data_IF_741990393232
#
_entry.id   IF_741990393232
#
_cell.length_a   1.000
_cell.length_b   1.000
_cell.length_c   1.000
_cell.angle_alpha   90.00
_cell.angle_beta   90.00
_cell.angle_gamma   90.00
#
_symmetry.space_group_name_H-M   'P 1'
#
loop_
_entity.id
_entity.type
_entity.pdbx_description
1 polymer ?
#
# COMPACT_ATOMS: atom_id res chain seq x y z
N UNK A 1 2.93 -36.04 13.32
CA UNK A 1 1.08 -36.74 13.99
C UNK A 1 0.93 -38.17 14.24
N UNK A 2 0.89 -38.31 15.19
CA UNK A 2 0.87 -39.93 15.62
C UNK A 2 -0.49 -40.01 15.92
N UNK A 3 -1.19 -41.19 16.15
CA UNK A 3 -2.37 -41.68 16.96
C UNK A 3 -2.14 -41.36 18.20
N UNK A 4 -2.97 -40.96 19.07
CA UNK A 4 -3.36 -40.46 20.35
C UNK A 4 -3.18 -42.17 21.36
N UNK A 5 -2.43 -42.83 22.17
CA UNK A 5 -2.53 -43.93 22.70
C UNK A 5 -3.92 -44.34 22.92
N UNK A 6 -4.56 -43.72 23.59
CA UNK A 6 -6.00 -44.00 23.98
C UNK A 6 -7.12 -43.94 22.72
N UNK A 7 -6.88 -44.00 21.60
CA UNK A 7 -7.16 -44.19 20.67
C UNK A 7 -7.07 -45.35 19.77
N UNK A 8 -5.67 -46.27 19.45
CA UNK A 8 -4.79 -47.06 19.29
C UNK A 8 -5.38 -48.27 18.83
N UNK A 9 -6.13 -48.39 20.75
CA UNK A 9 -7.16 -50.35 20.76
C UNK A 9 -8.07 -50.29 20.33
N UNK A 10 -8.69 -49.26 19.60
CA UNK A 10 -10.35 -49.48 19.05
C UNK A 10 -10.16 -49.63 17.52
N UNK A 11 -8.80 -49.04 17.19
CA UNK A 11 -8.90 -48.89 15.17
C UNK A 11 -8.08 -50.08 14.79
N UNK A 12 -7.83 -51.05 14.93
CA UNK A 12 -7.05 -52.40 14.44
C UNK A 12 -7.47 -53.03 13.48
N UNK A 13 -8.85 -52.82 12.82
CA UNK A 13 -9.59 -52.99 11.67
C UNK A 13 -9.38 -52.33 10.32
N UNK A 14 -9.21 -51.18 10.67
CA UNK A 14 -9.61 -49.71 9.82
C UNK A 14 -8.09 -49.67 9.06
N UNK A 15 -8.19 -49.28 8.09
CA UNK A 15 -7.20 -49.18 6.80
C UNK A 15 -6.44 -47.77 6.89
N UNK A 16 -7.27 -46.71 7.40
CA UNK A 16 -7.01 -45.39 7.86
C UNK A 16 -7.66 -45.23 9.64
N UNK A 17 -7.04 -44.90 10.05
CA UNK A 17 -7.70 -44.71 11.64
C UNK A 17 -8.43 -43.06 11.61
N UNK A 18 -9.71 -42.91 12.23
CA UNK A 18 -10.46 -41.84 11.94
C UNK A 18 -10.19 -40.68 12.57
N UNK A 19 -9.26 -40.74 13.84
CA UNK A 19 -8.14 -39.84 14.29
C UNK A 19 -7.45 -39.23 13.36
N UNK A 20 -6.54 -39.61 12.79
CA UNK A 20 -5.71 -39.92 11.12
C UNK A 20 -6.50 -38.53 10.33
N UNK A 21 -7.82 -39.34 9.45
CA UNK A 21 -8.35 -38.44 9.06
C UNK A 21 -9.19 -37.35 9.61
N UNK A 22 -9.40 -37.30 10.87
CA UNK A 22 -10.23 -36.05 11.32
C UNK A 22 -8.84 -35.02 11.33
N UNK A 23 -7.67 -35.30 11.69
CA UNK A 23 -6.59 -34.39 12.22
C UNK A 23 -5.83 -33.81 10.48
N UNK A 24 -6.07 -35.02 9.54
CA UNK A 24 -6.32 -34.63 8.22
C UNK A 24 -7.25 -33.14 7.36
N UNK A 25 -8.46 -33.34 7.91
CA UNK A 25 -9.24 -32.72 7.71
C UNK A 25 -9.42 -31.42 8.44
N UNK A 26 -8.77 -31.13 9.68
CA UNK A 26 -8.19 -30.00 10.57
C UNK A 26 -7.53 -29.53 10.07
N UNK A 27 -6.30 -29.84 9.10
CA UNK A 27 -4.74 -29.47 8.75
C UNK A 27 -5.27 -28.63 7.99
N UNK A 28 -6.26 -29.25 6.73
CA UNK A 28 -6.37 -28.20 5.52
C UNK A 28 -7.49 -27.17 6.05
N UNK A 29 -7.94 -26.81 7.32
CA UNK A 29 -9.04 -25.83 8.08
C UNK A 29 -8.12 -24.60 7.99
N UNK A 30 -6.62 -24.60 8.52
CA UNK A 30 -5.57 -23.86 8.31
C UNK A 30 -5.85 -23.13 7.28
N UNK A 31 -5.50 -23.55 5.77
CA UNK A 31 -5.43 -23.46 4.96
C UNK A 31 -6.62 -22.51 4.01
N UNK A 32 -7.94 -22.58 4.75
CA UNK A 32 -8.62 -21.29 4.46
C UNK A 32 -8.51 -20.31 4.48
N UNK A 33 -9.62 -19.05 3.48
CA UNK A 33 -8.95 -17.71 3.92
C UNK A 33 -10.14 -17.29 5.27
N UNK A 34 -9.52 -16.26 6.04
CA UNK A 34 -9.64 -15.79 7.50
C UNK A 34 -11.08 -15.25 7.19
N UNK A 35 -11.70 -14.67 5.30
CA UNK A 35 -13.06 -14.30 5.27
C UNK A 35 -14.29 -15.61 5.99
N UNK A 36 -13.85 -16.58 5.99
CA UNK A 36 -14.38 -18.14 6.01
C UNK A 36 -14.33 -18.31 7.62
N UNK A 37 -14.06 -17.48 8.35
CA UNK A 37 -13.78 -17.95 9.89
C UNK A 37 -15.16 -17.80 10.74
N UNK A 38 -16.27 -17.03 10.05
CA UNK A 38 -17.64 -16.87 11.02
C UNK A 38 -18.27 -18.07 10.66
N UNK A 39 -18.43 -19.38 11.72
CA UNK A 39 -19.18 -20.12 11.60
C UNK A 39 -18.62 -21.76 11.57
N UNK A 40 -19.11 -23.17 11.95
CA UNK A 40 -18.89 -24.31 11.70
C UNK A 40 -18.51 -24.93 10.84
N UNK A 41 -17.57 -25.02 10.28
CA UNK A 41 -16.37 -25.60 9.27
C UNK A 41 -17.12 -27.50 9.34
N UNK A 42 -17.35 -28.34 8.58
CA UNK A 42 -17.39 -29.39 8.79
C UNK A 42 -17.05 -30.04 7.53
N UNK A 43 -16.11 -30.85 7.59
CA UNK A 43 -15.91 -31.84 6.27
C UNK A 43 -17.32 -32.74 6.12
N UNK A 44 -17.16 -32.56 4.58
CA UNK A 44 -19.01 -32.85 4.17
C UNK A 44 -18.93 -34.50 3.03
N UNK A 45 -17.60 -34.66 2.73
CA UNK A 45 -17.48 -35.54 1.67
C UNK A 45 -15.81 -35.61 1.19
N UNK A 46 -15.25 -36.72 0.76
CA UNK A 46 -14.15 -36.47 -0.14
C UNK A 46 -14.41 -37.45 -1.66
N UNK A 47 -13.45 -37.00 -2.52
CA UNK A 47 -13.80 -37.69 -3.71
C UNK A 47 -13.10 -39.20 -3.87
N UNK A 48 -12.05 -39.48 -3.13
CA UNK A 48 -11.07 -40.23 -3.30
C UNK A 48 -9.81 -40.55 -1.68
N UNK A 49 -9.99 -41.66 -1.49
CA UNK A 49 -8.84 -41.92 -0.34
C UNK A 49 -8.42 -43.03 -1.33
N UNK A 50 -6.50 -43.49 -0.87
CA UNK A 50 -6.21 -43.99 -1.56
C UNK A 50 -5.03 -44.88 -0.45
N UNK A 51 -4.88 -45.56 -0.13
CA UNK A 51 -3.99 -46.46 0.80
C UNK A 51 -3.19 -47.32 0.17
N UNK A 52 -1.74 -46.47 0.40
CA UNK A 52 -0.90 -47.51 -0.73
C UNK A 52 0.34 -48.13 0.06
N UNK A 53 0.25 -47.75 1.96
CA UNK A 53 1.26 -48.86 2.64
C UNK A 53 0.47 -48.26 4.22
N UNK A 54 1.27 -48.94 5.25
CA UNK A 54 1.17 -49.12 6.50
C UNK A 54 0.24 -47.42 6.82
N UNK A 55 -0.58 -47.11 7.39
CA UNK A 55 -0.73 -45.90 7.65
C UNK A 55 -0.67 -45.80 9.35
N UNK A 56 -0.01 -46.48 9.49
CA UNK A 56 0.69 -46.57 11.18
C UNK A 56 1.81 -45.63 11.10
N UNK A 57 3.11 -45.81 10.00
CA UNK A 57 4.01 -45.44 9.84
C UNK A 57 3.99 -43.58 9.69
N UNK A 58 2.66 -43.55 9.28
CA UNK A 58 2.37 -41.91 8.75
C UNK A 58 2.91 -41.22 9.92
N UNK A 59 3.83 -40.14 9.00
CA UNK A 59 4.57 -39.22 10.25
C UNK A 59 4.72 -37.36 9.52
N UNK A 60 3.76 -37.14 8.49
CA UNK A 60 3.70 -36.09 8.17
C UNK A 60 2.27 -35.94 7.62
N UNK A 61 1.52 -34.75 7.06
CA UNK A 61 0.61 -34.62 6.62
C UNK A 61 0.73 -32.97 5.66
N UNK A 62 0.76 -33.39 4.01
CA UNK A 62 1.04 -32.48 3.53
C UNK A 62 -0.38 -32.15 2.93
N UNK A 63 -0.82 -30.93 3.19
CA UNK A 63 -2.70 -30.26 2.51
C UNK A 63 -2.18 -29.17 1.72
N UNK A 64 -3.26 -29.44 0.76
CA UNK A 64 -3.21 -27.68 -0.26
C UNK A 64 -4.59 -27.73 -0.48
N UNK A 65 -5.37 -26.51 -0.48
CA UNK A 65 -6.91 -25.99 -0.90
C UNK A 65 -6.71 -26.23 -2.71
N UNK A 66 -7.75 -26.68 -3.39
CA UNK A 66 -7.68 -26.04 -4.24
C UNK A 66 -8.83 -25.04 -4.85
N UNK A 67 -8.90 -23.61 -5.01
CA UNK A 67 -9.59 -22.62 -5.07
C UNK A 67 -10.22 -22.73 -6.48
N UNK A 68 -11.57 -22.71 -7.22
CA UNK A 68 -11.80 -22.44 -8.21
C UNK A 68 -11.54 -21.12 -8.80
N UNK A 69 -11.34 -20.59 -10.17
CA UNK A 69 -11.11 -19.60 -10.66
C UNK A 69 -11.76 -18.36 -11.37
N UNK A 70 -11.94 -17.44 -11.04
CA UNK A 70 -13.03 -16.81 -11.59
C UNK A 70 -14.86 -16.68 -10.98
N UNK A 71 -15.63 -16.37 -11.24
CA UNK A 71 -16.97 -16.44 -11.40
C UNK A 71 -17.69 -17.94 -11.22
N UNK A 72 -16.83 -19.19 -10.95
CA UNK A 72 -17.76 -20.17 -10.74
C UNK A 72 -17.70 -20.63 -9.81
N UNK A 73 -18.81 -20.77 -9.28
CA UNK A 73 -19.39 -20.75 -7.77
C UNK A 73 -18.60 -22.59 -7.17
N UNK A 74 -17.95 -22.77 -7.74
CA UNK A 74 -17.55 -24.06 -7.17
C UNK A 74 -17.03 -24.24 -5.29
N UNK A 75 -17.38 -25.17 -5.04
CA UNK A 75 -16.97 -25.11 -3.07
C UNK A 75 -15.63 -25.66 -3.50
N UNK A 76 -14.98 -25.43 -2.88
CA UNK A 76 -13.15 -25.45 -3.12
C UNK A 76 -12.84 -26.91 -2.41
N UNK A 77 -12.06 -27.23 -3.27
CA UNK A 77 -11.61 -28.83 -2.77
C UNK A 77 -10.10 -28.99 -1.83
N UNK A 78 -10.06 -29.39 -0.64
CA UNK A 78 -9.16 -29.86 -0.38
C UNK A 78 -8.53 -31.13 -0.22
N UNK A 79 -6.69 -31.25 -0.66
CA UNK A 79 -6.10 -32.58 -0.85
C UNK A 79 -5.07 -32.74 0.15
N UNK A 80 -4.99 -33.60 0.19
CA UNK A 80 -4.30 -34.66 1.66
C UNK A 80 -3.17 -35.99 1.14
N UNK A 81 -1.95 -35.30 1.42
CA UNK A 81 -0.68 -36.68 1.45
C UNK A 81 -0.21 -36.76 2.76
N UNK A 82 -0.50 -38.04 3.13
CA UNK A 82 0.22 -38.98 4.20
C UNK A 82 1.26 -39.18 3.84
N UNK A 83 2.69 -39.01 4.44
CA UNK A 83 4.43 -39.26 4.69
C UNK A 83 4.26 -39.94 5.34
N UNK A 84 5.35 -40.66 5.44
CA UNK A 84 6.04 -41.91 6.82
C UNK A 84 7.43 -40.90 6.82
N UNK A 85 7.93 -41.58 7.73
CA UNK A 85 9.08 -40.65 8.64
C UNK A 85 10.44 -39.94 7.43
N UNK A 86 10.74 -41.45 6.19
CA UNK A 86 11.27 -40.47 4.93
C UNK A 86 10.61 -39.86 4.19
N UNK A 87 9.63 -39.61 4.04
CA UNK A 87 9.26 -38.67 2.97
C UNK A 87 8.38 -38.87 2.15
N UNK A 88 7.88 -41.24 1.99
CA UNK A 88 7.84 -41.57 1.02
C UNK A 88 6.20 -41.65 1.25
N UNK A 89 5.34 -41.58 0.42
CA UNK A 89 3.66 -41.32 0.21
C UNK A 89 3.24 -42.55 0.46
N UNK A 90 2.37 -42.87 1.90
CA UNK A 90 1.71 -43.84 2.29
C UNK A 90 0.08 -43.75 2.16
N UNK A 91 -0.27 -42.69 2.07
CA UNK A 91 -1.95 -42.56 1.42
C UNK A 91 -2.08 -40.95 1.08
N UNK A 92 -3.08 -40.68 0.15
CA UNK A 92 -3.95 -39.44 -0.06
C UNK A 92 -5.11 -39.68 -0.08
N UNK A 93 -6.04 -38.58 -0.27
CA UNK A 93 -7.34 -38.33 0.06
C UNK A 93 -7.57 -36.70 -0.67
N UNK A 94 -8.14 -37.08 -2.01
CA UNK A 94 -8.11 -36.00 -2.85
C UNK A 94 -9.69 -35.69 -3.00
N UNK A 95 -10.28 -34.34 -3.13
CA UNK A 95 -11.21 -33.85 -3.67
C UNK A 95 -12.03 -33.39 -2.04
N UNK A 96 -11.51 -33.50 -0.69
CA UNK A 96 -12.15 -33.29 0.73
C UNK A 96 -13.11 -31.68 0.58
N UNK A 97 -14.33 -31.82 0.55
CA UNK A 97 -15.19 -30.70 0.41
C UNK A 97 -15.61 -30.38 1.99
N UNK A 98 -15.81 -29.13 2.21
CA UNK A 98 -16.37 -28.62 3.52
C UNK A 98 -18.03 -28.16 3.37
N UNK A 99 -18.66 -27.87 4.47
CA UNK A 99 -19.97 -27.80 4.71
C UNK A 99 -19.93 -26.45 5.56
N UNK A 100 -20.02 -25.22 5.52
CA UNK A 100 -20.28 -24.22 6.27
C UNK A 100 -21.45 -23.65 6.79
N UNK A 101 -21.90 -24.05 8.12
CA UNK A 101 -22.58 -23.62 9.09
C UNK A 101 -22.68 -22.45 9.39
N UNK A 102 -23.07 -21.60 8.88
CA UNK A 102 -23.40 -19.95 8.69
C UNK A 102 -24.79 -20.01 9.75
N UNK A 103 -24.51 -19.26 10.82
CA UNK A 103 -25.62 -18.99 12.05
C UNK A 103 -26.60 -17.82 10.92
N UNK A 104 -27.76 -18.62 10.68
CA UNK A 104 -29.09 -17.53 10.13
C UNK A 104 -29.14 -16.28 10.14
N UNK A 105 -28.24 -15.56 9.11
CA UNK A 105 -29.02 -13.93 9.38
C UNK A 105 -28.54 -13.37 8.03
N UNK A 106 -27.40 -13.92 7.25
CA UNK A 106 -26.78 -13.46 6.18
C UNK A 106 -27.04 -14.43 4.97
N UNK A 107 -28.04 -15.19 4.71
CA UNK A 107 -27.98 -16.22 3.00
C UNK A 107 -29.23 -15.93 2.18
N UNK A 108 -29.02 -14.29 1.85
CA UNK A 108 -30.39 -13.59 1.17
C UNK A 108 -29.45 -12.93 0.44
N UNK A 109 -28.47 -12.75 0.48
CA UNK A 109 -27.64 -11.84 -1.23
C UNK A 109 -26.62 -12.38 -1.34
N UNK A 110 -26.15 -12.68 -2.93
CA UNK A 110 -24.37 -13.26 -2.94
C UNK A 110 -23.22 -11.95 -3.19
N UNK A 111 -23.72 -11.28 -1.85
CA UNK A 111 -23.02 -10.26 -1.67
C UNK A 111 -21.98 -10.39 -0.57
N UNK A 112 -20.66 -10.35 -0.13
CA UNK A 112 -19.65 -10.60 0.37
C UNK A 112 -20.56 -9.56 1.72
N UNK A 113 -20.35 -10.16 3.01
CA UNK A 113 -20.91 -10.22 4.61
C UNK A 113 -21.25 -8.67 4.77
N UNK A 114 -22.11 -8.40 4.76
CA UNK A 114 -22.23 -6.72 4.93
C UNK A 114 -21.26 -6.27 5.91
N UNK A 115 -21.05 -6.98 6.89
CA UNK A 115 -19.80 -7.05 8.11
C UNK A 115 -18.46 -6.75 7.26
N UNK A 116 -18.07 -7.76 6.38
CA UNK A 116 -17.12 -7.69 5.94
C UNK A 116 -16.59 -6.60 4.75
N UNK A 117 -17.68 -6.56 4.31
CA UNK A 117 -18.09 -4.99 3.19
C UNK A 117 -17.59 -3.64 4.33
N UNK A 118 -18.51 -3.51 5.32
CA UNK A 118 -18.31 -2.33 6.46
C UNK A 118 -17.01 -2.31 6.99
N UNK A 119 -16.47 -3.17 7.39
CA UNK A 119 -14.60 -3.31 7.31
C UNK A 119 -13.70 -2.91 6.77
N UNK A 120 -14.01 -3.34 5.72
CA UNK A 120 -12.92 -3.21 4.13
C UNK A 120 -13.25 -1.54 4.23
N UNK A 121 -14.38 -1.34 4.41
CA UNK A 121 -14.61 0.53 3.97
C UNK A 121 -14.33 1.40 5.02
N UNK A 122 -14.24 0.82 6.12
CA UNK A 122 -13.68 1.47 7.59
C UNK A 122 -12.01 1.24 6.86
N UNK A 123 -11.41 0.66 6.30
CA UNK A 123 -9.84 0.73 5.84
C UNK A 123 -9.55 1.67 5.04
N UNK A 124 -10.65 2.28 3.99
CA UNK A 124 -10.34 2.98 3.00
C UNK A 124 -10.45 4.35 3.04
N UNK A 125 -9.37 5.05 2.98
CA UNK A 125 -9.44 6.42 3.13
C UNK A 125 -8.87 6.88 1.26
N UNK A 126 -10.02 8.25 1.78
CA UNK A 126 -10.06 9.10 0.12
C UNK A 126 -9.24 10.46 0.75
N UNK A 127 -8.45 11.03 -0.56
CA UNK A 127 -8.58 12.67 0.08
C UNK A 127 -9.25 13.66 -1.24
N UNK A 128 -9.91 14.21 -0.05
CA UNK A 128 -10.70 15.19 -0.48
C UNK A 128 -10.15 16.66 0.12
N UNK A 129 -10.25 17.84 -1.04
CA UNK A 129 -10.12 19.14 -0.63
C UNK A 129 -10.73 19.63 0.02
N UNK A 130 -10.57 20.15 0.99
CA UNK A 130 -12.10 20.98 1.46
C UNK A 130 -11.10 22.93 1.29
N UNK A 131 -12.23 23.72 0.70
CA UNK A 131 -11.90 24.97 0.82
C UNK A 131 -11.93 25.88 2.55
N UNK A 132 -10.67 26.50 2.61
CA UNK A 132 -9.99 27.03 3.60
C UNK A 132 -9.90 28.50 3.68
N UNK A 133 -10.56 28.86 4.41
CA UNK A 133 -10.70 30.30 4.46
C UNK A 133 -9.47 31.50 4.57
N UNK A 134 -9.48 32.46 3.61
CA UNK A 134 -8.44 32.68 3.58
C UNK A 134 -8.12 33.42 4.75
N UNK A 135 -7.04 33.96 5.03
CA UNK A 135 -6.56 34.36 6.88
C UNK A 135 -6.65 35.65 6.59
N UNK A 136 -7.01 36.66 6.89
CA UNK A 136 -6.98 38.28 6.80
C UNK A 136 -5.98 38.73 6.76
N UNK A 137 -5.60 39.58 5.64
CA UNK A 137 -4.11 39.69 5.52
C UNK A 137 -3.21 40.81 6.84
N UNK A 138 -1.77 40.16 7.32
CA UNK A 138 -1.68 40.18 8.21
C UNK A 138 -1.17 41.93 7.88
N UNK A 139 -1.82 42.48 8.88
CA UNK A 139 -1.83 44.24 8.63
C UNK A 139 -0.25 44.70 8.33
N UNK A 140 -0.02 45.73 7.46
CA UNK A 140 1.51 46.12 6.96
C UNK A 140 2.59 46.22 8.15
N UNK A 141 2.84 44.50 7.93
CA UNK A 141 4.33 44.12 8.99
C UNK A 141 5.50 44.43 7.71
N UNK A 142 6.49 44.50 8.00
CA UNK A 142 7.65 44.65 7.06
C UNK A 142 7.33 43.20 6.51
N UNK A 143 7.35 43.47 4.90
CA UNK A 143 7.74 42.96 3.99
C UNK A 143 8.93 41.93 4.34
N UNK A 144 8.73 40.48 4.65
CA UNK A 144 9.92 39.53 4.66
C UNK A 144 10.78 39.50 3.46
N UNK A 145 11.97 39.29 4.14
CA UNK A 145 12.72 38.58 2.37
C UNK A 145 12.63 37.86 1.99
N UNK A 146 12.24 37.35 0.61
CA UNK A 146 11.53 36.11 0.14
C UNK A 146 12.91 35.72 -1.19
N UNK A 147 13.48 34.46 -1.52
CA UNK A 147 14.15 33.89 -2.42
C UNK A 147 13.12 33.22 -3.09
N UNK A 148 12.95 33.40 -4.37
CA UNK A 148 12.09 32.37 -5.21
C UNK A 148 13.05 31.82 -6.35
N UNK A 149 13.53 30.41 -6.20
CA UNK A 149 14.75 29.34 -6.79
C UNK A 149 13.33 28.49 -7.83
N UNK A 150 13.81 28.66 -9.26
CA UNK A 150 13.07 28.15 -9.84
C UNK A 150 13.91 27.58 -11.38
N UNK A 151 13.73 27.48 -12.34
CA UNK A 151 14.12 27.23 -13.70
C UNK A 151 13.82 28.10 -14.37
N UNK A 152 14.89 28.47 -15.08
CA UNK A 152 14.77 29.94 -15.93
C UNK A 152 13.35 30.06 -17.10
N UNK A 153 12.97 29.05 -17.37
CA UNK A 153 11.87 29.02 -18.04
C UNK A 153 10.62 28.87 -17.64
N UNK A 154 10.63 28.48 -16.18
CA UNK A 154 9.77 28.47 -14.96
C UNK A 154 8.88 29.25 -14.60
N UNK A 155 8.07 28.86 -14.10
CA UNK A 155 6.97 30.35 -13.21
C UNK A 155 7.54 31.14 -12.03
N UNK A 156 8.81 30.75 -11.73
CA UNK A 156 9.25 31.41 -10.57
C UNK A 156 9.70 32.63 -10.52
N UNK A 157 10.29 32.91 -12.15
CA UNK A 157 10.41 34.65 -12.29
C UNK A 157 8.81 35.50 -12.02
N UNK A 158 7.66 34.99 -12.11
CA UNK A 158 5.99 35.58 -12.55
C UNK A 158 5.89 35.90 -11.16
N UNK A 159 6.20 34.34 -10.31
CA UNK A 159 5.94 34.40 -9.12
C UNK A 159 7.11 35.31 -7.76
N UNK A 160 7.92 35.48 -8.23
CA UNK A 160 8.71 37.02 -7.87
C UNK A 160 8.15 38.03 -8.19
N UNK A 161 8.14 38.46 -9.26
CA UNK A 161 7.43 39.79 -9.22
C UNK A 161 6.17 40.10 -8.73
N UNK A 162 5.11 39.02 -8.98
CA UNK A 162 4.00 39.12 -8.16
C UNK A 162 4.32 38.77 -6.69
N UNK A 163 5.02 38.55 -6.04
CA UNK A 163 5.85 39.04 -4.58
C UNK A 163 6.05 40.20 -4.36
N UNK A 164 7.09 40.95 -5.46
CA UNK A 164 7.20 42.03 -5.13
C UNK A 164 6.07 43.34 -5.40
N UNK A 165 5.07 43.24 -6.06
CA UNK A 165 4.18 43.74 -6.51
C UNK A 165 3.38 43.67 -5.17
N UNK A 166 3.28 42.57 -4.83
CA UNK A 166 2.41 42.46 -3.14
C UNK A 166 3.31 43.68 -2.16
N UNK A 167 3.98 44.11 -2.34
CA UNK A 167 5.38 44.70 -1.50
C UNK A 167 6.53 43.73 -0.73
N UNK A 168 6.65 42.80 -1.26
CA UNK A 168 7.63 41.90 -0.68
C UNK A 168 9.08 42.51 -1.21
N UNK A 169 9.95 42.12 -0.22
CA UNK A 169 11.49 42.28 -1.14
C UNK A 169 11.76 40.67 -1.49
N UNK A 170 11.55 40.89 -2.58
CA UNK A 170 11.69 39.35 -3.54
C UNK A 170 12.87 39.37 -4.54
N UNK A 171 13.43 38.34 -4.32
CA UNK A 171 14.39 38.28 -5.39
C UNK A 171 14.48 36.55 -6.49
N UNK A 172 14.53 36.80 -7.40
CA UNK A 172 14.27 35.12 -8.21
C UNK A 172 15.80 34.60 -8.31
N UNK A 173 16.30 33.65 -8.03
CA UNK A 173 17.47 32.92 -8.53
C UNK A 173 17.15 31.21 -9.17
N UNK A 174 18.07 30.96 -9.75
CA UNK A 174 18.00 29.78 -10.41
C UNK A 174 18.27 28.77 -9.25
N UNK A 175 17.25 28.07 -9.70
CA UNK A 175 17.37 26.33 -8.97
C UNK A 175 18.48 25.51 -9.16
N UNK A 176 19.84 25.45 -8.63
CA UNK A 176 20.78 24.42 -9.07
C UNK A 176 20.09 22.91 -9.39
N UNK A 177 20.94 22.14 -10.51
CA UNK A 177 20.99 21.16 -10.61
C UNK A 177 21.24 20.25 -9.61
N UNK A 178 20.99 18.70 -9.39
CA UNK A 178 21.39 17.80 -8.69
C UNK A 178 22.85 17.77 -7.93
N UNK A 179 23.50 17.73 -9.55
CA UNK A 179 25.19 17.95 -9.81
C UNK A 179 25.60 19.01 -10.14
N UNK A 180 25.31 20.19 -9.64
CA UNK A 180 25.68 21.58 -9.24
C UNK A 180 26.86 21.24 -8.44
N UNK A 181 27.75 22.44 -8.96
CA UNK A 181 28.50 23.11 -7.96
C UNK A 181 28.39 23.25 -6.89
N UNK A 182 28.97 22.77 -5.71
CA UNK A 182 28.68 22.92 -4.08
C UNK A 182 29.00 24.80 -4.04
N UNK A 183 29.12 25.32 -4.77
CA UNK A 183 29.54 26.89 -4.70
C UNK A 183 28.37 27.64 -5.54
N UNK A 184 28.20 26.94 -6.41
CA UNK A 184 26.56 27.34 -7.12
C UNK A 184 25.62 27.14 -6.05
N UNK A 185 25.39 26.03 -5.44
CA UNK A 185 24.54 26.16 -4.15
C UNK A 185 24.90 27.01 -2.94
N UNK A 186 26.02 27.36 -2.35
CA UNK A 186 26.36 28.49 -2.06
C UNK A 186 25.64 29.95 -2.40
N UNK A 187 25.81 30.13 -3.58
CA UNK A 187 25.34 31.27 -4.34
C UNK A 187 23.86 31.83 -4.56
N UNK A 188 23.23 30.13 -4.81
CA UNK A 188 21.72 30.11 -5.14
C UNK A 188 20.94 29.76 -3.50
N UNK A 189 22.14 30.05 -2.46
CA UNK A 189 21.11 29.78 -1.11
C UNK A 189 21.99 30.49 -0.07
N UNK A 190 23.13 30.76 -0.48
CA UNK A 190 24.25 31.79 0.66
C UNK A 190 24.43 32.92 0.10
N UNK A 191 25.79 33.54 0.73
CA UNK A 191 26.19 34.93 1.02
C UNK A 191 25.83 35.66 -0.80
N UNK A 192 25.66 34.98 -1.85
CA UNK A 192 25.13 35.70 -2.47
C UNK A 192 24.03 36.39 -2.86
N UNK A 193 22.64 36.40 -1.91
CA UNK A 193 21.74 37.30 -1.95
C UNK A 193 22.20 38.80 -1.30
N UNK A 194 21.27 39.78 -2.95
CA UNK A 194 21.97 40.65 -3.00
C UNK A 194 22.12 41.91 -2.02
N UNK A 195 22.36 42.76 -2.46
CA UNK A 195 23.04 43.80 -1.38
C UNK A 195 22.68 44.37 0.22
N UNK A 196 21.04 43.54 0.78
CA UNK A 196 20.47 44.02 1.40
C UNK A 196 19.46 42.81 2.44
N UNK A 197 20.34 41.92 2.19
CA UNK A 197 20.92 40.66 3.54
C UNK A 197 19.94 39.44 3.62
N UNK A 198 20.15 38.62 4.41
CA UNK A 198 19.52 37.25 4.35
C UNK A 198 17.80 37.00 4.06
N UNK A 199 17.62 36.32 3.23
CA UNK A 199 16.47 35.79 3.21
C UNK A 199 15.82 35.28 4.50
N UNK A 200 14.47 35.72 4.77
CA UNK A 200 13.99 35.03 5.71
C UNK A 200 13.14 33.74 5.60
N UNK A 201 12.30 33.94 4.31
CA UNK A 201 11.37 33.02 3.44
C UNK A 201 12.11 32.73 2.39
N UNK A 202 12.40 31.12 1.66
CA UNK A 202 12.70 30.38 0.59
C UNK A 202 11.43 29.51 -0.15
N UNK A 203 11.04 29.97 -1.22
CA UNK A 203 9.79 29.44 -2.30
C UNK A 203 11.33 28.82 -3.24
N UNK A 204 11.14 27.39 -3.20
CA UNK A 204 11.37 26.47 -4.38
C UNK A 204 10.19 26.31 -5.70
N UNK A 205 10.26 26.54 -6.66
CA UNK A 205 9.36 26.50 -8.05
C UNK A 205 9.68 25.02 -8.57
N UNK A 206 8.87 24.09 -8.08
CA UNK A 206 8.69 22.73 -9.14
C UNK A 206 7.63 23.03 -10.48
N UNK A 207 8.09 23.64 -11.13
CA UNK A 207 7.20 23.20 -12.35
C UNK A 207 6.82 22.12 -12.94
N UNK A 208 5.94 21.15 -12.42
CA UNK A 208 5.82 19.78 -12.96
C UNK A 208 5.34 20.24 -14.76
N UNK A 209 6.14 19.27 -15.64
CA UNK A 209 6.01 19.31 -16.95
C UNK A 209 4.42 19.53 -16.97
N UNK A 210 3.58 20.11 -17.57
CA UNK A 210 2.23 20.02 -18.21
C UNK A 210 1.67 18.89 -19.35
N UNK A 211 2.16 17.71 -18.71
CA UNK A 211 2.09 16.51 -19.22
C UNK A 211 0.66 16.51 -20.17
N UNK A 212 0.54 16.43 -21.59
CA UNK A 212 -0.75 16.00 -22.46
C UNK A 212 -1.27 14.72 -22.11
N UNK A 213 -0.29 13.88 -20.79
CA UNK A 213 -0.80 12.41 -20.14
C UNK A 213 -0.26 12.78 -18.81
N UNK A 214 -0.83 12.68 -18.04
CA UNK A 214 -0.52 12.29 -16.22
C UNK A 214 -0.21 11.27 -16.20
N UNK A 215 0.17 10.34 -17.17
CA UNK A 215 0.50 8.81 -16.32
C UNK A 215 2.28 9.09 -17.29
N UNK A 216 2.29 10.16 -18.25
CA UNK A 216 3.82 10.39 -18.63
C UNK A 216 4.78 10.60 -17.68
N UNK A 217 4.21 11.23 -16.66
CA UNK A 217 5.61 11.86 -15.55
C UNK A 217 6.51 10.17 -15.56
N UNK A 218 7.74 10.98 -16.27
CA UNK A 218 8.70 9.74 -16.03
C UNK A 218 9.32 9.49 -14.36
N UNK A 219 9.41 8.45 -13.72
CA UNK A 219 9.67 8.42 -12.51
C UNK A 219 10.92 8.89 -12.27
N UNK A 220 11.64 8.86 -13.20
CA UNK A 220 13.40 9.76 -12.94
C UNK A 220 12.85 11.45 -13.07
N UNK A 221 11.64 11.95 -13.71
CA UNK A 221 12.03 13.20 -13.30
C UNK A 221 11.28 13.53 -11.77
N UNK A 222 10.16 12.55 -11.52
CA UNK A 222 9.97 12.86 -10.03
C UNK A 222 10.94 12.80 -9.19
N UNK A 223 12.19 11.51 -9.22
CA UNK A 223 13.04 11.39 -8.63
C UNK A 223 13.71 12.63 -8.64
N UNK A 224 14.02 13.40 -9.66
CA UNK A 224 15.22 14.08 -9.71
C UNK A 224 14.96 15.43 -9.09
N UNK A 225 13.48 15.83 -9.38
CA UNK A 225 12.51 16.93 -8.35
C UNK A 225 12.77 16.94 -7.19
N UNK A 226 13.06 15.11 -6.69
CA UNK A 226 13.06 15.20 -5.29
C UNK A 226 14.44 15.32 -4.77
N UNK A 227 15.27 14.80 -5.44
CA UNK A 227 17.03 15.20 -5.00
C UNK A 227 17.41 16.62 -4.72
N UNK A 228 16.86 17.42 -5.85
CA UNK A 228 16.60 19.15 -6.01
C UNK A 228 16.41 19.12 -4.66
N UNK A 229 15.38 18.68 -4.54
CA UNK A 229 15.05 19.35 -3.00
C UNK A 229 15.28 19.16 -1.63
N UNK A 230 15.76 17.58 -1.53
CA UNK A 230 17.02 17.46 -0.36
C UNK A 230 17.85 18.35 -0.61
N UNK A 231 18.66 18.90 -1.87
CA UNK A 231 20.11 19.66 -1.46
C UNK A 231 19.47 20.27 -1.12
N UNK A 232 18.24 21.69 -1.56
CA UNK A 232 17.91 22.75 -1.05
C UNK A 232 18.07 22.34 0.65
N UNK A 233 17.22 21.58 0.84
CA UNK A 233 16.63 20.78 2.12
C UNK A 233 18.34 21.31 3.08
N UNK A 234 19.08 20.71 2.58
CA UNK A 234 20.39 19.97 3.16
C UNK A 234 21.11 21.33 3.15
N UNK A 235 20.93 22.09 1.73
CA UNK A 235 22.07 23.49 2.44
C UNK A 235 21.22 24.59 3.22
N UNK A 236 20.26 24.39 3.52
CA UNK A 236 19.52 25.78 4.47
C UNK A 236 20.09 25.06 5.92
N UNK A 237 19.82 23.60 5.70
CA UNK A 237 19.93 23.29 7.10
C UNK A 237 22.01 23.43 7.52
N UNK A 238 22.75 23.71 6.63
CA UNK A 238 23.94 24.03 6.84
C UNK A 238 24.22 25.41 7.16
N UNK A 239 23.31 26.31 7.13
CA UNK A 239 23.34 27.44 7.33
C UNK A 239 23.62 28.31 8.75
N UNK A 240 24.45 28.48 9.24
CA UNK A 240 24.66 29.44 10.70
C UNK A 240 23.69 30.49 10.87
N UNK A 241 22.75 30.34 12.07
CA UNK A 241 21.86 31.13 12.33
C UNK A 241 20.31 30.61 11.89
N UNK A 242 19.74 31.51 12.13
CA UNK A 242 18.11 31.89 12.06
C UNK A 242 17.48 30.78 10.62
N UNK A 243 17.42 29.74 10.17
CA UNK A 243 17.18 29.18 9.12
C UNK A 243 15.57 29.73 8.72
N UNK A 244 15.87 29.91 7.06
CA UNK A 244 14.44 30.48 6.81
C UNK A 244 13.28 29.38 6.69
N UNK A 245 12.32 29.93 6.31
CA UNK A 245 11.24 28.91 6.09
C UNK A 245 10.89 28.92 4.73
N UNK A 246 11.27 27.03 4.35
CA UNK A 246 10.94 26.96 3.07
C UNK A 246 9.57 26.54 2.53
N UNK A 247 9.16 27.35 1.50
CA UNK A 247 7.45 27.02 0.83
C UNK A 247 7.85 25.62 -0.59
N UNK A 248 7.12 25.07 -0.62
CA UNK A 248 7.59 24.33 -2.10
C UNK A 248 6.25 24.48 -3.12
N UNK A 249 6.70 25.24 -3.94
CA UNK A 249 5.42 25.61 -5.00
C UNK A 249 5.30 24.34 -6.39
N UNK A 250 4.24 23.55 -6.17
CA UNK A 250 4.33 22.58 -7.34
C UNK A 250 3.43 22.97 -8.28
N UNK A 251 3.23 22.40 -9.72
CA UNK A 251 2.07 22.74 -10.57
C UNK A 251 2.03 21.12 -10.80
N UNK A 252 0.44 20.50 -11.11
CA UNK A 252 0.00 19.74 -11.45
C UNK A 252 0.30 18.44 -10.17
N UNK A 253 0.82 18.59 -9.27
CA UNK A 253 1.38 17.25 -8.29
C UNK A 253 0.25 16.98 -7.77
N UNK A 254 -0.96 17.28 -7.96
CA UNK A 254 -2.24 16.93 -7.36
C UNK A 254 -3.41 17.10 -8.28
N UNK A 255 -4.24 16.32 -8.56
CA UNK A 255 -5.96 16.82 -9.23
C UNK A 255 -6.90 17.34 -7.74
N UNK A 256 -7.17 18.46 -8.31
CA UNK A 256 -7.92 19.19 -7.19
C UNK A 256 -9.25 19.17 -7.20
N UNK A 257 -9.65 18.47 -8.85
CA UNK A 257 -10.93 17.25 -8.56
C UNK A 257 -10.81 15.84 -8.85
N UNK A 258 -11.87 15.32 -8.33
CA UNK A 258 -12.23 14.01 -8.78
C UNK A 258 -12.94 13.98 -9.89
N UNK A 259 -11.91 13.85 -11.26
CA UNK A 259 -12.59 13.10 -12.17
C UNK A 259 -13.20 12.02 -11.82
N UNK A 260 -14.61 11.62 -11.92
CA UNK A 260 -15.85 10.87 -11.42
C UNK A 260 -14.20 9.19 -11.17
N UNK A 261 -14.74 8.76 -9.80
CA UNK A 261 -14.27 6.98 -9.71
C UNK A 261 -14.89 6.33 -10.90
N UNK A 262 -14.56 5.50 -11.63
CA UNK A 262 -15.08 4.60 -12.23
C UNK A 262 -15.60 3.57 -11.32
N UNK A 263 -17.00 3.36 -10.96
CA UNK A 263 -17.66 2.55 -10.71
C UNK A 263 -17.24 1.04 -11.05
N UNK A 264 -16.64 0.46 -10.72
CA UNK A 264 -16.10 -0.95 -11.30
C UNK A 264 -17.37 -1.85 -11.51
N UNK A 265 -18.57 -2.07 -10.91
CA UNK A 265 -20.02 -3.05 -10.61
C UNK A 265 -21.06 -2.17 -11.66
N UNK A 266 -20.84 -1.17 -12.53
CA UNK A 266 -21.06 -0.69 -14.18
C UNK A 266 -20.39 -1.67 -15.25
N UNK A 267 -20.90 -2.70 -15.54
CA UNK A 267 -20.28 -3.45 -16.69
C UNK A 267 -21.48 -5.20 -16.25
#
# INVERSE_FOLDING_TARGET
>A
MAVPPSAAAAAQDLPIHPVLLDACAQALVVSMPSATEQGLVLPAGIDEIRVLGDTSTVRYVHGWMEYPHGDDAGNPAGHVRLLDATGTLVAYLDGMRYIHHRTVDSAATGSAPAELAARIDGWLYGLTWQPAPRPPAAGAGRPGRWLVLGDPTGSGRDLAAALAAAGADAEFGLLPGVDADPQLWARSTGQGWSTTGRPERVVVVLDGATPADPLALSPATAERATRVLLAVVQTLAGLSGAAPRLFTVTRGARALTSAAVPDPHRG
#
